data_IF_000841239461
#
_entry.id   IF_000841239461
#
_cell.length_a   1.000
_cell.length_b   1.000
_cell.length_c   1.000
_cell.angle_alpha   90.00
_cell.angle_beta   90.00
_cell.angle_gamma   90.00
#
_symmetry.space_group_name_H-M   'P 1'
#
loop_
_entity.id
_entity.type
_entity.pdbx_description
1 polymer ?
#
# COMPACT_ATOMS: atom_id res chain seq x y z
N UNK A 1 -21.21 7.60 -14.04
CA UNK A 1 -21.04 6.63 -12.76
C UNK A 1 -22.05 7.37 -11.84
N UNK A 2 -22.39 6.44 -11.54
CA UNK A 2 -24.03 6.75 -10.80
C UNK A 2 -23.60 7.26 -9.24
N UNK A 3 -24.29 8.38 -9.23
CA UNK A 3 -22.98 9.40 -7.47
C UNK A 3 -23.54 8.10 -6.63
N UNK A 4 -22.94 7.33 -5.96
CA UNK A 4 -22.75 6.11 -4.77
C UNK A 4 -22.78 6.90 -3.81
N UNK A 5 -23.54 6.99 -2.35
CA UNK A 5 -23.03 7.12 -1.32
C UNK A 5 -22.13 6.85 -0.94
N UNK A 6 -20.98 7.29 -0.83
CA UNK A 6 -19.55 7.10 -0.56
C UNK A 6 -20.00 7.50 1.30
N UNK A 7 -19.49 6.68 2.40
CA UNK A 7 -19.09 6.94 3.57
C UNK A 7 -18.74 8.60 3.73
N UNK A 8 -19.65 9.66 5.02
CA UNK A 8 -18.95 10.80 5.54
C UNK A 8 -17.60 10.83 5.56
N UNK A 9 -16.31 11.79 4.88
CA UNK A 9 -15.47 11.49 5.00
C UNK A 9 -14.99 11.63 6.57
N UNK A 10 -15.41 12.41 7.37
CA UNK A 10 -15.61 13.10 8.75
C UNK A 10 -15.71 11.29 9.32
N UNK A 11 -16.78 10.63 9.56
CA UNK A 11 -16.99 9.61 10.14
C UNK A 11 -15.73 8.14 9.74
N UNK A 12 -14.96 8.28 8.44
CA UNK A 12 -14.50 7.68 7.74
C UNK A 12 -13.17 7.88 8.18
N UNK A 13 -13.09 8.79 8.55
CA UNK A 13 -11.71 9.73 9.50
C UNK A 13 -11.38 9.31 11.15
N UNK A 14 -12.56 9.06 11.88
CA UNK A 14 -12.61 9.49 12.97
C UNK A 14 -12.49 7.50 12.80
N UNK A 15 -13.57 6.74 11.99
CA UNK A 15 -13.35 5.37 12.47
C UNK A 15 -11.65 4.98 12.29
N UNK A 16 -10.98 5.53 11.37
CA UNK A 16 -9.41 5.25 10.69
C UNK A 16 -8.80 5.13 12.05
N UNK A 17 -8.85 7.11 12.74
CA UNK A 17 -8.29 6.97 13.84
C UNK A 17 -8.08 6.45 14.88
N UNK A 18 -9.18 5.82 15.21
CA UNK A 18 -9.68 4.37 16.39
C UNK A 18 -9.10 3.56 15.57
N UNK A 19 -9.09 2.53 14.89
CA UNK A 19 -8.70 1.96 13.96
C UNK A 19 -6.89 1.93 14.52
N UNK A 20 -6.29 3.20 14.03
CA UNK A 20 -4.61 3.38 13.78
C UNK A 20 -4.39 3.40 15.69
N UNK A 21 -5.49 4.25 16.45
CA UNK A 21 -5.34 4.21 18.12
C UNK A 21 -5.13 2.83 18.24
N UNK A 22 -5.71 2.00 18.08
CA UNK A 22 -6.45 0.10 18.36
C UNK A 22 -5.11 -0.25 18.09
N UNK A 23 -4.73 -0.52 16.83
CA UNK A 23 -3.47 -1.08 16.31
C UNK A 23 -1.95 -0.64 17.11
N UNK A 24 -1.50 0.81 17.20
CA UNK A 24 -0.97 1.58 18.51
C UNK A 24 -1.24 0.70 20.05
N UNK A 25 -2.08 0.67 20.56
CA UNK A 25 -2.47 0.30 22.09
C UNK A 25 -2.70 -1.38 22.43
N UNK A 26 -2.89 -1.99 21.07
CA UNK A 26 -2.69 -3.43 21.19
C UNK A 26 -1.60 -3.93 20.81
N UNK A 27 -0.99 -3.90 20.17
CA UNK A 27 0.13 -4.29 19.20
C UNK A 27 1.36 -3.53 19.04
N UNK A 28 1.42 -2.13 19.69
CA UNK A 28 2.63 -1.04 19.44
C UNK A 28 3.26 -0.77 18.49
N UNK A 29 2.56 -0.99 17.00
CA UNK A 29 3.02 -0.95 15.71
C UNK A 29 1.75 0.12 15.73
N UNK A 30 2.06 1.41 14.53
CA UNK A 30 0.94 1.17 13.70
C UNK A 30 0.82 1.19 12.44
N UNK A 31 0.16 1.56 11.30
CA UNK A 31 -0.28 0.98 10.00
C UNK A 31 0.60 1.05 9.23
N UNK A 32 0.75 -0.18 8.45
CA UNK A 32 1.53 -0.06 7.19
C UNK A 32 1.95 -1.49 6.65
N UNK A 33 1.40 -0.84 5.14
CA UNK A 33 1.90 -2.14 3.87
C UNK A 33 2.59 -2.83 3.15
N UNK A 34 3.71 -1.56 2.83
CA UNK A 34 4.90 -1.96 2.64
C UNK A 34 5.93 -2.77 3.27
N UNK A 35 6.15 -2.85 4.52
CA UNK A 35 6.41 -3.72 5.35
C UNK A 35 6.47 -5.19 5.16
N UNK A 36 5.31 -5.34 5.06
CA UNK A 36 4.76 -6.70 5.03
C UNK A 36 4.16 -7.24 3.21
N UNK A 37 4.44 -6.21 2.28
CA UNK A 37 4.60 -6.43 0.96
C UNK A 37 6.06 -6.85 0.71
N UNK A 38 7.19 -6.20 1.00
CA UNK A 38 9.05 -6.36 1.23
C UNK A 38 9.46 -7.99 2.20
N UNK A 39 8.11 -7.98 3.11
CA UNK A 39 7.85 -9.69 4.29
C UNK A 39 7.65 -10.64 2.93
N UNK A 40 6.97 -10.88 2.13
CA UNK A 40 6.58 -11.56 1.39
C UNK A 40 7.32 -11.66 0.49
N UNK A 41 7.88 -10.67 -0.58
CA UNK A 41 8.82 -10.36 -1.49
C UNK A 41 9.60 -10.76 -1.47
N UNK A 42 10.76 -11.03 -0.03
CA UNK A 42 12.08 -11.11 0.40
C UNK A 42 11.29 -12.82 0.66
N UNK A 43 10.38 -12.98 1.29
CA UNK A 43 9.82 -15.11 1.81
C UNK A 43 10.17 -15.31 -0.01
N UNK A 44 9.15 -15.18 -0.77
CA UNK A 44 9.33 -15.46 -1.93
C UNK A 44 11.03 -15.60 -2.80
N UNK A 45 11.48 -14.74 -2.80
CA UNK A 45 13.06 -14.91 -3.09
C UNK A 45 13.69 -15.73 -2.63
N UNK A 46 13.78 -16.20 -1.45
CA UNK A 46 14.18 -16.67 -0.27
C UNK A 46 13.96 -18.22 -0.90
N UNK A 47 12.38 -18.45 -1.53
CA UNK A 47 12.35 -20.08 -2.07
C UNK A 47 13.00 -19.98 -3.54
N UNK A 48 12.87 -19.33 -3.85
CA UNK A 48 13.35 -19.15 -5.65
C UNK A 48 14.88 -19.09 -5.87
N UNK A 49 15.81 -18.52 -4.76
CA UNK A 49 17.54 -18.28 -4.69
C UNK A 49 17.61 -17.96 -3.43
N UNK A 50 17.75 -18.47 -2.36
CA UNK A 50 18.08 -19.06 -0.89
C UNK A 50 19.89 -17.95 -1.14
N UNK A 51 21.00 -18.93 -2.19
CA UNK A 51 22.13 -17.89 -2.11
C UNK A 51 22.30 -16.71 -1.92
N UNK A 52 21.25 -16.28 -2.88
CA UNK A 52 21.66 -14.44 -3.39
C UNK A 52 21.12 -13.70 -2.13
N UNK A 53 19.98 -14.31 -1.38
CA UNK A 53 19.23 -13.58 -0.31
C UNK A 53 20.45 -13.70 1.25
N UNK A 54 20.81 -14.65 1.40
CA UNK A 54 21.90 -15.15 2.37
C UNK A 54 23.04 -14.24 2.33
N UNK A 55 23.77 -13.89 1.12
CA UNK A 55 25.29 -13.36 1.03
C UNK A 55 24.89 -11.41 1.34
N UNK A 56 23.49 -11.36 0.61
CA UNK A 56 23.12 -9.77 1.35
C UNK A 56 22.58 -8.98 2.39
N UNK A 57 23.73 -8.49 2.99
CA UNK A 57 24.00 -7.90 4.73
C UNK A 57 22.42 -7.23 4.95
N UNK A 58 21.64 -6.75 3.77
CA UNK A 58 20.65 -6.27 3.90
C UNK A 58 19.23 -7.26 4.08
N UNK A 59 19.05 -8.44 3.08
CA UNK A 59 18.52 -9.75 3.38
C UNK A 59 18.58 -10.36 4.69
N UNK A 60 19.50 -10.90 4.97
CA UNK A 60 20.04 -11.58 6.29
C UNK A 60 19.51 -10.92 7.81
N UNK A 61 18.80 -9.45 7.63
CA UNK A 61 18.15 -9.15 8.76
C UNK A 61 16.91 -9.52 8.50
N UNK A 62 16.55 -10.03 7.68
CA UNK A 62 14.78 -10.62 7.26
C UNK A 62 14.93 -11.81 7.34
N UNK A 63 15.91 -12.44 6.72
CA UNK A 63 15.91 -14.07 6.80
C UNK A 63 16.69 -14.79 7.27
N UNK A 64 16.80 -15.59 8.27
CA UNK A 64 17.63 -16.66 9.46
C UNK A 64 16.81 -17.10 10.15
N UNK A 65 18.00 -18.42 10.83
CA UNK A 65 17.25 -19.21 11.33
C UNK A 65 16.43 -18.76 12.83
N UNK A 66 15.15 -19.15 13.15
CA UNK A 66 14.35 -18.64 14.08
C UNK A 66 13.96 -17.25 13.71
N UNK A 67 13.62 -16.66 12.27
CA UNK A 67 13.01 -15.36 11.76
C UNK A 67 12.14 -15.81 11.12
N UNK A 68 10.87 -16.34 10.92
CA UNK A 68 9.65 -16.08 10.65
C UNK A 68 9.42 -14.87 9.83
N UNK A 69 9.43 -14.55 8.46
CA UNK A 69 8.92 -13.81 7.56
C UNK A 69 8.07 -13.29 7.71
N UNK A 70 6.64 -14.72 7.92
CA UNK A 70 5.62 -14.15 8.11
C UNK A 70 5.29 -13.70 9.45
N UNK A 71 6.04 -13.76 10.54
CA UNK A 71 5.60 -13.66 12.18
C UNK A 71 5.54 -12.01 12.83
N UNK A 72 5.87 -11.31 11.30
CA UNK A 72 5.61 -10.00 11.34
C UNK A 72 3.82 -9.62 11.46
N UNK A 73 3.16 -8.61 12.59
CA UNK A 73 1.96 -8.43 12.52
C UNK A 73 1.66 -7.64 11.25
N UNK A 74 2.48 -6.89 10.25
CA UNK A 74 2.31 -6.50 9.30
C UNK A 74 1.13 -7.56 8.16
N UNK A 75 1.84 -8.70 8.20
CA UNK A 75 1.14 -9.48 7.57
C UNK A 75 -0.26 -9.81 7.96
N UNK A 76 -0.79 -9.88 9.03
CA UNK A 76 -1.66 -9.99 9.24
C UNK A 76 -2.51 -8.44 9.21
N UNK A 77 -1.96 -7.95 9.44
CA UNK A 77 -2.81 -6.37 8.72
C UNK A 77 -3.09 -6.25 7.43
N UNK A 78 -2.28 -6.87 6.34
CA UNK A 78 -2.36 -6.45 5.15
C UNK A 78 -3.66 -7.92 4.96
N UNK A 79 -3.56 -9.05 5.54
CA UNK A 79 -4.50 -9.81 5.29
C UNK A 79 -5.92 -8.94 5.89
N UNK A 80 -6.08 -8.32 6.95
CA UNK A 80 -7.32 -7.74 7.45
C UNK A 80 -7.56 -7.06 6.75
N UNK A 81 -7.01 -6.02 5.83
CA UNK A 81 -7.51 -4.89 5.07
C UNK A 81 -7.53 -5.59 3.81
N UNK A 82 -6.74 -6.69 3.52
CA UNK A 82 -7.68 -7.37 2.28
C UNK A 82 -9.31 -7.75 1.97
N UNK A 83 -9.65 -8.48 3.44
CA UNK A 83 -10.48 -9.36 3.69
C UNK A 83 -11.39 -8.31 3.85
N UNK A 84 -11.70 -6.98 5.29
CA UNK A 84 -12.12 -6.23 5.31
C UNK A 84 -12.35 -5.38 3.60
N UNK A 85 -11.79 -5.39 3.06
CA UNK A 85 -12.11 -4.33 1.61
C UNK A 85 -12.68 -5.50 0.66
N UNK A 86 -12.70 -6.70 0.87
CA UNK A 86 -13.46 -7.43 -0.10
C UNK A 86 -14.90 -7.55 0.44
N UNK A 87 -15.22 -7.89 2.19
CA UNK A 87 -16.33 -7.54 2.51
C UNK A 87 -16.78 -6.90 2.50
N UNK A 88 -16.62 -5.07 2.40
CA UNK A 88 -16.97 -4.10 2.23
C UNK A 88 -17.13 -4.09 1.11
N UNK A 89 -16.28 -4.09 -0.15
CA UNK A 89 -17.00 -4.47 -1.78
C UNK A 89 -18.10 -4.91 -1.75
N UNK A 90 -18.24 -6.41 -1.33
CA UNK A 90 -19.22 -6.89 -1.40
C UNK A 90 -20.50 -6.62 -0.80
N UNK A 91 -21.09 -5.78 0.85
CA UNK A 91 -21.55 -5.41 1.62
C UNK A 91 -22.10 -3.83 0.69
N UNK A 92 -21.60 -3.05 0.18
CA UNK A 92 -21.54 -2.28 -0.45
C UNK A 92 -22.32 -2.83 -2.37
N UNK A 93 -22.43 -3.51 -2.58
CA UNK A 93 -22.71 -4.56 -4.10
C UNK A 93 -22.03 -4.08 -4.82
N UNK A 94 -20.84 -3.54 -4.96
CA UNK A 94 -19.87 -2.88 -6.07
C UNK A 94 -18.91 -4.04 -6.11
N UNK A 95 -18.92 -5.25 -6.25
CA UNK A 95 -17.77 -6.08 -6.33
C UNK A 95 -18.26 -6.45 -7.62
N UNK A 96 -17.07 -6.20 -8.65
CA UNK A 96 -16.97 -5.97 -10.18
C UNK A 96 -15.58 -6.95 -10.88
N UNK A 97 -15.35 -7.52 -11.35
CA UNK A 97 -14.68 -8.25 -11.68
C UNK A 97 -14.21 -7.59 -13.05
N UNK A 98 -13.67 -7.02 -12.92
CA UNK A 98 -12.83 -6.42 -14.61
C UNK A 98 -11.89 -5.47 -14.36
N UNK A 99 -11.08 -4.90 -15.52
CA UNK A 99 -10.12 -3.80 -15.73
C UNK A 99 -11.34 -2.72 -15.60
N UNK A 100 -10.86 -1.70 -14.61
CA UNK A 100 -11.43 -0.69 -14.75
C UNK A 100 -10.67 0.19 -15.78
N UNK A 101 -11.71 0.93 -16.40
CA UNK A 101 -11.56 1.36 -17.54
C UNK A 101 -12.07 2.79 -18.19
N UNK A 102 -11.41 3.58 -18.71
CA UNK A 102 -11.86 4.88 -19.03
C UNK A 102 -12.89 4.96 -20.01
N UNK A 103 -13.31 6.37 -20.53
CA UNK A 103 -14.53 6.64 -20.96
C UNK A 103 -13.72 5.92 -22.68
N UNK A 104 -12.47 6.38 -23.02
CA UNK A 104 -11.56 6.43 -23.79
C UNK A 104 -11.05 4.28 -24.23
N UNK A 105 -11.53 4.20 -25.50
CA UNK A 105 -10.89 2.97 -25.57
C UNK A 105 -9.71 2.66 -25.44
N UNK A 106 -9.05 2.95 -24.37
CA UNK A 106 -7.29 2.06 -24.15
C UNK A 106 -7.44 0.52 -24.55
N UNK A 107 -6.51 -0.06 -25.19
CA UNK A 107 -6.38 -1.20 -24.67
C UNK A 107 -6.09 -2.35 -23.29
N UNK A 108 -6.68 -2.98 -22.75
CA UNK A 108 -6.74 -3.71 -22.16
C UNK A 108 -5.05 -3.86 -21.14
N UNK A 109 -4.38 -4.20 -22.24
CA UNK A 109 -2.99 -4.90 -22.19
C UNK A 109 -2.17 -3.01 -21.97
N UNK A 110 -2.80 -2.31 -22.42
CA UNK A 110 -1.75 -1.22 -21.87
C UNK A 110 -1.75 -0.36 -21.08
N UNK A 111 -3.51 -0.63 -20.28
CA UNK A 111 -3.74 -0.47 -18.83
C UNK A 111 -3.27 -1.27 -17.93
N UNK A 112 -3.10 -2.42 -18.01
CA UNK A 112 -2.16 -3.42 -17.39
C UNK A 112 -0.57 -3.33 -17.46
N UNK A 113 0.00 -2.88 -18.38
CA UNK A 113 1.14 -2.21 -18.59
C UNK A 113 1.80 -1.02 -17.94
N UNK A 114 0.71 -0.07 -17.70
CA UNK A 114 0.82 1.15 -17.18
C UNK A 114 0.54 0.86 -15.37
N UNK A 115 -0.45 -0.13 -15.17
CA UNK A 115 -0.54 -0.30 -14.16
C UNK A 115 0.73 -0.98 -13.55
N UNK A 116 1.29 -1.66 -14.12
CA UNK A 116 2.39 -2.90 -13.48
C UNK A 116 3.84 -1.96 -13.27
N UNK A 117 4.10 -1.12 -14.83
CA UNK A 117 5.12 0.31 -14.46
C UNK A 117 4.52 1.34 -13.29
N UNK A 118 3.50 1.20 -12.85
CA UNK A 118 3.59 2.60 -11.75
C UNK A 118 3.10 2.04 -10.47
N UNK A 119 3.43 0.06 -10.59
CA UNK A 119 3.43 -0.51 -9.23
C UNK A 119 4.57 -0.88 -9.35
N UNK A 120 5.35 -0.89 -10.32
CA UNK A 120 6.72 -1.06 -10.02
C UNK A 120 8.11 0.23 -9.20
N UNK A 121 7.38 1.56 -10.10
CA UNK A 121 7.73 2.76 -9.37
C UNK A 121 7.17 2.99 -8.49
N UNK A 122 6.10 2.83 -7.98
CA UNK A 122 5.66 2.74 -6.69
C UNK A 122 6.44 1.87 -5.65
N UNK A 123 6.90 0.44 -5.63
CA UNK A 123 7.46 -0.34 -5.12
C UNK A 123 8.75 0.44 -4.70
N UNK A 124 9.78 0.65 -6.02
CA UNK A 124 11.16 0.99 -5.59
C UNK A 124 11.20 2.63 -4.85
N UNK A 125 10.05 3.53 -5.60
CA UNK A 125 9.82 4.73 -3.88
C UNK A 125 9.92 4.27 -2.70
N UNK A 126 8.48 3.49 -2.47
CA UNK A 126 8.17 3.12 -1.56
C UNK A 126 9.69 3.31 -0.51
N UNK A 127 10.51 2.40 -1.26
CA UNK A 127 12.18 1.79 -0.62
C UNK A 127 12.90 2.72 0.04
N UNK A 128 12.82 3.43 -1.43
CA UNK A 128 13.69 4.89 -1.05
C UNK A 128 12.71 5.80 -0.02
N UNK A 129 11.52 5.97 0.08
CA UNK A 129 11.32 6.69 0.95
C UNK A 129 11.23 6.45 2.74
N UNK A 130 11.69 4.91 2.74
CA UNK A 130 11.67 3.72 3.76
C UNK A 130 10.41 3.98 4.62
N UNK A 131 9.00 3.78 3.71
CA UNK A 131 7.89 3.75 4.04
C UNK A 131 6.85 4.02 2.57
N UNK A 132 5.23 3.41 2.79
CA UNK A 132 4.44 3.61 2.28
C UNK A 132 3.63 4.70 3.10
N UNK A 133 2.80 5.30 1.93
CA UNK A 133 2.00 6.21 1.48
C UNK A 133 1.20 5.57 3.05
N UNK A 134 0.50 4.67 3.48
CA UNK A 134 0.21 4.28 4.90
C UNK A 134 1.01 4.80 6.35
N UNK A 135 2.12 3.78 5.85
CA UNK A 135 3.43 4.10 7.22
C UNK A 135 3.60 5.28 7.30
N UNK A 136 3.77 6.21 6.20
CA UNK A 136 4.67 7.26 6.19
C UNK A 136 3.08 8.67 6.53
N UNK A 137 2.21 8.59 5.79
CA UNK A 137 1.18 9.53 6.46
C UNK A 137 0.20 9.41 7.34
N UNK A 138 -0.27 8.12 7.61
CA UNK A 138 -1.21 7.53 8.53
C UNK A 138 -0.38 7.59 10.16
N UNK A 139 0.65 6.60 10.39
CA UNK A 139 1.89 6.33 11.21
C UNK A 139 2.44 7.29 11.25
N UNK A 140 3.47 7.76 10.91
CA UNK A 140 4.11 9.00 10.96
C UNK A 140 3.26 10.37 10.69
N UNK A 141 2.46 10.89 10.51
CA UNK A 141 1.43 11.74 10.73
C UNK A 141 1.14 11.98 12.17
N UNK A 142 0.75 10.88 12.97
CA UNK A 142 -0.41 10.54 14.19
C UNK A 142 1.75 11.14 14.59
N UNK A 143 2.09 10.94 14.54
CA UNK A 143 3.46 11.05 15.68
C UNK A 143 4.08 12.26 15.46
N UNK A 144 3.42 13.45 14.17
CA UNK A 144 3.98 14.47 14.13
C UNK A 144 5.17 14.46 13.25
N UNK A 145 5.69 13.63 12.81
CA UNK A 145 7.49 13.42 12.22
C UNK A 145 6.99 14.51 11.09
N UNK A 146 8.10 15.44 11.32
CA UNK A 146 8.67 16.19 10.13
C UNK A 146 8.66 15.53 8.74
N UNK A 147 9.60 14.51 8.97
CA UNK A 147 9.57 13.73 7.59
C UNK A 147 8.63 13.21 6.75
N UNK A 148 7.77 12.71 8.14
CA UNK A 148 6.31 12.16 7.16
C UNK A 148 5.56 13.35 6.92
N UNK A 149 5.31 14.44 7.32
CA UNK A 149 4.88 15.71 6.27
C UNK A 149 5.26 16.12 5.42
N UNK A 150 6.59 16.00 5.60
CA UNK A 150 7.27 16.40 3.77
C UNK A 150 7.39 15.30 3.34
N UNK A 151 6.98 13.95 2.99
CA UNK A 151 6.94 13.12 2.22
C UNK A 151 5.52 13.28 1.96
N UNK A 152 4.54 13.27 2.58
CA UNK A 152 2.90 13.71 2.45
C UNK A 152 2.80 14.60 1.21
N UNK A 153 3.47 15.92 1.66
CA UNK A 153 3.47 16.74 1.06
C UNK A 153 3.76 16.54 -0.43
N UNK A 154 5.45 15.96 -0.59
CA UNK A 154 5.82 15.71 -2.08
C UNK A 154 5.13 14.68 -2.29
N UNK A 155 3.90 13.80 -2.07
CA UNK A 155 3.15 13.35 -2.80
C UNK A 155 2.36 13.40 -3.39
N UNK A 156 1.87 14.28 -2.79
CA UNK A 156 0.67 14.98 -3.54
C UNK A 156 1.15 16.23 -4.74
N UNK A 157 2.28 16.75 -3.52
CA UNK A 157 2.58 17.72 -5.07
C UNK A 157 3.15 17.22 -6.37
N UNK A 158 3.88 15.64 -6.31
CA UNK A 158 4.42 15.15 -7.16
C UNK A 158 2.99 14.02 -8.11
N UNK A 159 1.86 14.14 -7.29
CA UNK A 159 0.68 13.44 -8.18
C UNK A 159 -0.09 14.30 -8.73
N UNK A 160 0.02 16.08 -7.93
CA UNK A 160 -0.51 16.96 -9.10
C UNK A 160 0.37 17.60 -10.18
N UNK A 161 1.25 17.26 -10.37
CA UNK A 161 2.33 17.33 -11.36
C UNK A 161 2.43 16.25 -12.05
N UNK A 162 2.27 15.31 -11.87
CA UNK A 162 1.61 13.55 -12.40
C UNK A 162 0.51 13.90 -13.56
N UNK A 163 -0.38 14.19 -12.88
CA UNK A 163 -1.68 14.02 -13.15
C UNK A 163 -1.99 14.26 -14.94
N UNK A 164 -1.23 15.67 -14.94
CA UNK A 164 -1.26 16.66 -16.67
C UNK A 164 -1.01 15.26 -17.52
N UNK A 165 -0.31 14.52 -17.64
CA UNK A 165 0.59 13.40 -18.35
C UNK A 165 -0.48 12.03 -18.15
N UNK A 166 -1.26 11.63 -17.14
CA UNK A 166 -1.73 10.19 -17.06
C UNK A 166 -3.56 10.72 -17.12
N UNK A 167 -4.04 12.00 -17.39
CA UNK A 167 -5.42 12.57 -17.50
C UNK A 167 -5.68 12.35 -19.02
N UNK A 168 -4.91 12.08 -19.87
CA UNK A 168 -5.48 11.63 -21.14
C UNK A 168 -5.84 9.70 -21.23
N UNK A 169 -5.80 9.09 -20.78
CA UNK A 169 -5.86 7.98 -20.49
C UNK A 169 -7.46 7.95 -19.78
N UNK A 170 -7.81 8.80 -19.37
CA UNK A 170 -9.11 8.80 -18.57
C UNK A 170 -10.24 9.83 -18.95
N UNK A 171 -9.77 11.08 -20.06
CA UNK A 171 -10.20 11.60 -20.52
C UNK A 171 -11.02 11.02 -22.21
#
# INVERSE_FOLDING_TARGET
MPHQKLWNPYLAGVALGLVLLASFLVMGNGLGASGAANRAAIGAAYVVAPDAVGHDPYFAKYVGPGKNVLDDWLVFEVLGVFLGGVVGAYSAGRLRRGILMGPRPVPAWGRLGLALAGGILMGVAARLARGCTSGQALTGGSLLSLGSWVFMMMVFAGGYLAAPLVRRQWR
#
